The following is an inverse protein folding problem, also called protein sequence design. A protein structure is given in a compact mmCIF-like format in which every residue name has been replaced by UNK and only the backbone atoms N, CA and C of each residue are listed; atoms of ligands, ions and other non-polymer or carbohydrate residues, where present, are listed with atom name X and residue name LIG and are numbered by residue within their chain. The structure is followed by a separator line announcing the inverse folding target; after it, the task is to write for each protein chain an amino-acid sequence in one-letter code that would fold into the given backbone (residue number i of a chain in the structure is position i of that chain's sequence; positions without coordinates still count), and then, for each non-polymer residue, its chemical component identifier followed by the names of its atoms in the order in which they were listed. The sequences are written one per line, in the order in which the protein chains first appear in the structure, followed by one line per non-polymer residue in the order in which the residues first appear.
data_IF_009970260202
#
_entry.id   IF_009970260202
#
_cell.length_a   1.000
_cell.length_b   1.000
_cell.length_c   1.000
_cell.angle_alpha   90.00
_cell.angle_beta   90.00
_cell.angle_gamma   90.00
#
_symmetry.space_group_name_H-M   'P 1'
#
loop_
_entity.id
_entity.type
_entity.pdbx_description
1 polymer ?
#
# COMPACT_ATOMS: atom_id res chain seq x y z
N UNK A 1 -19.88 -32.36 -6.46
CA UNK A 1 -18.90 -31.32 -6.59
C UNK A 1 -17.94 -30.97 -7.31
N UNK A 2 -17.65 -30.59 -8.38
CA UNK A 2 -16.54 -30.10 -9.54
C UNK A 2 -15.52 -29.05 -9.22
N UNK A 3 -14.46 -29.79 -8.49
CA UNK A 3 -13.20 -28.75 -8.18
C UNK A 3 -12.28 -27.84 -9.72
N UNK A 4 -13.08 -26.81 -10.09
CA UNK A 4 -12.24 -26.52 -11.06
C UNK A 4 -11.35 -26.15 -10.37
N UNK A 5 -10.44 -26.33 -10.67
CA UNK A 5 -8.39 -25.59 -11.03
C UNK A 5 -8.53 -24.52 -11.83
N UNK A 6 -8.49 -23.11 -11.16
CA UNK A 6 -7.99 -21.93 -12.11
C UNK A 6 -6.76 -22.46 -12.59
N UNK A 7 -6.27 -22.28 -14.00
CA UNK A 7 -5.35 -22.42 -14.54
C UNK A 7 -4.55 -20.82 -14.20
N UNK A 8 -3.02 -21.33 -14.09
CA UNK A 8 -2.52 -20.48 -14.17
C UNK A 8 -2.16 -19.50 -15.28
N UNK A 9 -2.82 -18.28 -15.79
CA UNK A 9 -2.72 -17.80 -17.10
C UNK A 9 -3.17 -16.11 -16.55
N UNK A 10 -1.54 -15.43 -16.53
CA UNK A 10 -1.68 -14.07 -16.50
C UNK A 10 -1.57 -13.11 -15.56
N UNK A 11 -0.95 -12.27 -15.21
CA UNK A 11 -0.96 -11.35 -14.37
C UNK A 11 -2.69 -10.32 -13.52
N UNK A 12 -3.45 -11.49 -13.62
CA UNK A 12 -4.80 -10.88 -13.26
C UNK A 12 -4.76 -9.10 -13.14
N UNK A 13 -5.45 -8.48 -13.87
CA UNK A 13 -5.50 -7.32 -12.73
C UNK A 13 -6.60 -7.15 -11.84
N UNK A 14 -6.47 -7.71 -10.37
CA UNK A 14 -6.46 -7.81 -9.44
C UNK A 14 -7.59 -6.81 -8.93
N UNK A 15 -7.11 -5.26 -9.00
CA UNK A 15 -8.13 -4.17 -8.91
C UNK A 15 -9.23 -4.32 -9.63
N UNK A 16 -9.85 -4.69 -10.68
CA UNK A 16 -10.81 -4.48 -11.95
C UNK A 16 -11.91 -5.45 -11.21
N UNK A 17 -11.23 -6.60 -11.27
CA UNK A 17 -12.28 -7.69 -10.76
C UNK A 17 -13.02 -7.75 -9.56
N UNK A 18 -12.39 -6.97 -8.45
CA UNK A 18 -12.84 -6.48 -7.22
C UNK A 18 -13.67 -5.56 -7.56
N UNK A 19 -13.99 -4.39 -8.10
CA UNK A 19 -14.83 -3.39 -8.46
C UNK A 19 -15.92 -4.31 -8.97
N UNK A 20 -15.34 -5.26 -9.88
CA UNK A 20 -16.79 -5.50 -10.26
C UNK A 20 -17.90 -6.30 -9.44
N UNK A 21 -17.48 -7.02 -8.65
CA UNK A 21 -17.89 -8.09 -7.75
C UNK A 21 -18.65 -6.84 -6.57
N UNK A 22 -17.81 -5.93 -6.30
CA UNK A 22 -18.92 -4.42 -5.11
C UNK A 22 -20.00 -4.17 -5.93
N UNK A 23 -19.75 -3.36 -7.51
CA UNK A 23 -21.38 -3.36 -8.24
C UNK A 23 -22.21 -4.32 -8.11
N UNK A 24 -21.90 -5.55 -8.00
CA UNK A 24 -22.84 -6.76 -8.19
C UNK A 24 -22.81 -6.86 -6.60
N UNK A 25 -22.70 -5.63 -5.93
CA UNK A 25 -23.53 -6.03 -4.14
C UNK A 25 -22.91 -6.77 -3.06
N UNK A 26 -21.90 -7.56 -3.86
CA UNK A 26 -21.08 -8.37 -3.38
C UNK A 26 -19.98 -8.04 -2.44
N UNK A 27 -20.30 -8.14 -1.30
CA UNK A 27 -19.28 -7.43 0.21
C UNK A 27 -18.00 -8.39 -0.58
N UNK A 28 -16.57 -7.78 -0.19
CA UNK A 28 -15.39 -8.18 -0.70
C UNK A 28 -14.29 -7.99 0.53
N UNK A 29 -13.74 -9.06 1.22
CA UNK A 29 -12.48 -9.31 2.19
C UNK A 29 -11.37 -9.22 1.38
N UNK A 30 -10.02 -8.61 1.46
CA UNK A 30 -9.06 -8.74 0.83
C UNK A 30 -7.71 -8.67 1.61
N UNK A 31 -6.89 -9.38 1.23
CA UNK A 31 -5.39 -8.99 2.45
C UNK A 31 -4.74 -8.15 1.15
N UNK A 32 -4.35 -7.82 1.70
CA UNK A 32 -3.07 -6.73 0.80
C UNK A 32 -1.60 -6.26 1.66
N UNK A 33 -0.54 -6.26 0.81
CA UNK A 33 0.76 -5.64 1.54
C UNK A 33 0.86 -4.82 1.26
N UNK A 34 1.91 -3.67 2.28
CA UNK A 34 2.23 -2.75 2.28
C UNK A 34 2.96 -2.38 0.84
N UNK A 35 3.63 -3.02 -0.11
CA UNK A 35 4.58 -3.48 -0.78
C UNK A 35 4.14 -3.26 -1.88
N UNK A 36 2.75 -3.42 -2.20
CA UNK A 36 2.00 -3.16 -3.83
C UNK A 36 1.43 -2.17 -3.27
N UNK A 37 0.82 -1.05 -2.62
CA UNK A 37 0.31 0.10 -2.64
C UNK A 37 1.53 1.07 -3.73
N UNK A 38 0.42 1.69 -4.79
CA UNK A 38 1.44 2.53 -5.76
C UNK A 38 2.53 3.42 -5.32
N UNK A 39 2.01 4.27 -4.17
CA UNK A 39 1.94 5.94 -3.80
C UNK A 39 3.53 5.31 -2.50
N UNK A 40 3.70 4.40 -2.41
CA UNK A 40 4.55 3.59 -1.12
C UNK A 40 5.75 2.72 -2.17
N UNK A 41 5.76 2.43 -3.03
CA UNK A 41 6.93 1.77 -3.56
C UNK A 41 7.52 1.62 -3.77
N UNK A 42 8.39 3.43 -3.91
CA UNK A 42 9.64 4.02 -4.27
C UNK A 42 10.15 3.76 -2.60
N UNK A 43 9.84 3.61 -1.73
CA UNK A 43 9.92 4.23 -0.47
C UNK A 43 10.06 2.95 0.67
N UNK A 44 9.37 1.68 -0.25
CA UNK A 44 9.68 0.01 -0.03
C UNK A 44 10.59 -0.29 -0.41
N UNK A 45 10.95 0.14 -1.73
CA UNK A 45 12.36 -0.23 -2.38
C UNK A 45 13.67 0.27 -2.19
N UNK A 46 13.22 1.69 -1.42
CA UNK A 46 14.38 2.54 -0.51
C UNK A 46 15.11 1.26 0.67
N UNK A 47 13.65 0.80 1.60
CA UNK A 47 13.97 0.05 2.98
C UNK A 47 14.89 -1.12 2.35
N UNK A 48 14.32 -1.95 1.37
CA UNK A 48 14.01 -3.06 0.97
C UNK A 48 15.16 -3.65 -0.06
N UNK A 49 15.46 -2.48 -0.87
CA UNK A 49 16.35 -3.02 -1.90
C UNK A 49 15.49 -3.35 -3.18
N UNK A 50 14.25 -3.80 -3.04
CA UNK A 50 13.68 -4.37 -3.64
C UNK A 50 12.25 -3.75 -4.70
N UNK A 51 12.60 -3.77 -5.62
CA UNK A 51 11.52 -3.66 -6.95
C UNK A 51 10.42 -4.17 -7.38
N UNK A 52 9.12 -4.18 -6.39
CA UNK A 52 7.91 -4.88 -6.28
C UNK A 52 7.39 -4.54 -8.08
N UNK A 53 6.99 -5.07 -8.54
CA UNK A 53 6.59 -5.00 -9.59
C UNK A 53 4.93 -5.15 -9.79
N UNK A 54 4.01 -6.10 -9.06
CA UNK A 54 2.79 -5.11 -8.91
C UNK A 54 2.54 -4.51 -8.05
N UNK A 55 1.45 -4.05 -8.56
CA UNK A 55 1.35 -1.89 -7.53
C UNK A 55 -0.26 -2.41 -7.65
N UNK A 56 -0.76 -1.69 -6.65
CA UNK A 56 -2.50 -1.51 -5.86
C UNK A 56 -2.33 0.12 -6.00
N UNK A 57 -3.44 0.45 -6.86
CA UNK A 57 -4.02 1.94 -7.24
C UNK A 57 -3.98 2.24 -5.74
N UNK A 58 -4.01 3.44 -5.09
CA UNK A 58 -3.93 3.80 -3.73
C UNK A 58 -5.90 4.03 -3.54
N UNK A 59 -6.37 4.18 -5.14
CA UNK A 59 -8.02 4.66 -4.90
C UNK A 59 -8.66 3.30 -4.64
N UNK A 60 -7.99 2.06 -4.05
CA UNK A 60 -8.35 0.81 -4.42
C UNK A 60 -8.80 0.95 -2.74
N UNK A 61 -7.79 1.56 -1.62
CA UNK A 61 -7.49 1.72 -0.73
C UNK A 61 -8.60 2.36 0.07
N UNK A 62 -8.89 3.79 -1.07
CA UNK A 62 -9.17 4.85 -0.48
C UNK A 62 -11.15 4.44 -1.12
N UNK A 63 -11.33 3.52 -1.73
CA UNK A 63 -13.13 3.08 -1.86
C UNK A 63 -13.24 2.08 -0.68
N UNK A 64 -12.27 1.46 0.25
CA UNK A 64 -12.64 0.48 0.83
C UNK A 64 -13.60 0.93 2.24
N UNK A 65 -14.36 0.00 3.00
CA UNK A 65 -15.39 0.77 3.66
C UNK A 65 -14.27 0.79 4.84
N UNK A 66 -13.44 -0.64 5.01
CA UNK A 66 -12.56 -0.46 6.45
C UNK A 66 -11.60 -1.51 6.14
N UNK A 67 -10.46 -0.70 6.67
CA UNK A 67 -9.01 -1.06 6.65
C UNK A 67 -8.80 -1.49 8.02
N UNK A 68 -8.02 -2.54 8.03
CA UNK A 68 -7.79 -3.34 9.03
C UNK A 68 -6.13 -3.41 9.04
N UNK A 69 -5.11 -3.01 9.88
CA UNK A 69 -3.97 -3.66 9.95
C UNK A 69 -3.75 -4.63 10.51
N UNK A 70 -3.27 -5.84 9.95
CA UNK A 70 -2.76 -7.37 11.07
C UNK A 70 -0.98 -6.62 11.06
N UNK A 71 -1.35 -6.75 12.20
CA UNK A 71 0.49 -6.37 12.90
C UNK A 71 0.81 -7.60 13.27
N UNK A 72 1.67 -7.78 12.84
CA UNK A 72 2.97 -8.81 13.40
C UNK A 72 4.30 -8.25 14.08
N UNK A 73 4.93 -8.37 15.33
CA UNK A 73 6.34 -8.31 15.51
C UNK A 73 7.30 -8.83 14.47
N UNK A 74 8.08 -8.08 14.93
CA UNK A 74 9.69 -8.50 13.57
C UNK A 74 9.95 -9.70 13.72
N UNK A 75 9.84 -10.46 15.21
CA UNK A 75 10.30 -11.40 15.50
C UNK A 75 9.57 -12.83 15.13
N UNK A 76 7.85 -12.66 15.46
CA UNK A 76 6.85 -13.31 14.46
C UNK A 76 6.78 -13.46 13.13
N UNK A 77 7.09 -12.73 12.98
CA UNK A 77 6.99 -12.79 11.32
C UNK A 77 8.15 -13.53 10.81
N UNK A 78 9.57 -13.53 11.39
CA UNK A 78 11.09 -14.19 11.07
C UNK A 78 10.80 -15.38 11.36
N UNK A 79 9.78 -15.42 12.90
CA UNK A 79 10.18 -17.34 12.95
C UNK A 79 9.01 -18.17 12.25
N UNK A 80 7.54 -17.13 11.70
CA UNK A 80 6.85 -17.64 10.30
C UNK A 80 7.40 -18.28 9.35
N UNK A 81 8.41 -17.09 9.03
CA UNK A 81 9.04 -17.44 8.17
C UNK A 81 10.37 -18.58 7.72
N UNK A 82 10.91 -18.75 8.82
CA UNK A 82 11.84 -19.93 9.35
C UNK A 82 10.78 -21.33 9.44
N UNK A 83 9.77 -21.33 9.59
CA UNK A 83 8.70 -22.22 10.00
C UNK A 83 8.29 -22.62 8.71
N UNK A 84 8.47 -22.04 7.22
CA UNK A 84 7.89 -22.09 6.17
C UNK A 84 6.33 -21.88 5.72
N UNK A 85 6.02 -21.17 6.16
CA UNK A 85 4.46 -20.51 6.81
C UNK A 85 4.15 -19.59 5.71
N UNK A 86 5.11 -18.52 5.25
CA UNK A 86 5.09 -17.71 4.43
C UNK A 86 5.82 -17.99 3.09
N UNK A 87 6.53 -18.75 2.94
CA UNK A 87 7.73 -19.07 1.66
C UNK A 87 7.90 -20.79 1.43
N UNK A 88 8.39 -21.19 0.39
CA UNK A 88 8.69 -22.81 0.28
C UNK A 88 10.38 -22.42 0.53
N UNK A 89 10.58 -23.59 1.14
CA UNK A 89 12.11 -23.25 1.88
C UNK A 89 13.27 -23.57 1.36
N UNK A 90 13.25 -23.46 -0.23
CA UNK A 90 14.48 -22.96 -1.11
C UNK A 90 14.34 -21.51 -1.05
N UNK A 91 13.35 -20.50 -0.68
CA UNK A 91 13.37 -18.83 -0.70
C UNK A 91 13.69 -18.43 0.35
N UNK A 92 13.63 -19.12 1.61
CA UNK A 92 13.48 -18.71 2.77
C UNK A 92 14.92 -17.46 3.03
N UNK A 93 16.07 -18.22 2.72
CA UNK A 93 17.34 -18.19 3.35
C UNK A 93 17.56 -16.74 2.06
N UNK A 94 17.36 -16.69 0.97
CA UNK A 94 17.33 -15.31 0.22
C UNK A 94 16.16 -13.92 1.20
N UNK A 95 14.93 -14.39 1.43
CA UNK A 95 13.93 -13.34 1.31
C UNK A 95 14.55 -13.57 3.10
N UNK A 96 14.93 -13.98 3.90
CA UNK A 96 15.77 -13.17 4.99
C UNK A 96 17.21 -12.71 5.00
N UNK A 97 17.74 -13.04 3.70
CA UNK A 97 18.88 -12.23 4.04
C UNK A 97 18.52 -10.76 2.75
N UNK A 98 17.65 -10.20 2.84
CA UNK A 98 17.02 -9.66 1.79
C UNK A 98 15.97 -8.37 2.00
N UNK A 99 14.93 -8.88 2.05
CA UNK A 99 13.37 -8.67 2.47
C UNK A 99 13.48 -8.05 4.21
N UNK A 100 13.55 -9.43 4.70
CA UNK A 100 12.91 -9.72 5.80
C UNK A 100 14.05 -9.14 6.90
N UNK A 101 14.84 -8.53 7.03
CA UNK A 101 15.86 -7.95 8.13
C UNK A 101 14.99 -6.91 9.07
N UNK A 102 15.25 -7.46 9.86
CA UNK A 102 14.32 -6.38 11.35
C UNK A 102 14.15 -5.27 11.48
N UNK A 103 14.98 -4.81 11.03
CA UNK A 103 15.07 -3.09 10.66
C UNK A 103 14.19 -2.69 9.56
N UNK A 104 14.40 -3.35 8.24
CA UNK A 104 13.50 -3.51 7.23
C UNK A 104 11.67 -3.62 7.54
N UNK A 105 11.64 -4.43 8.80
CA UNK A 105 9.92 -5.05 8.71
C UNK A 105 9.46 -3.69 9.51
N UNK A 106 10.59 -3.10 10.63
CA UNK A 106 9.86 -2.27 11.58
C UNK A 106 9.75 -1.19 10.52
N UNK A 107 10.63 -0.56 9.94
CA UNK A 107 10.21 0.77 8.79
C UNK A 107 8.94 0.23 7.69
N UNK A 108 9.02 -1.00 7.51
CA UNK A 108 7.64 -1.53 6.71
C UNK A 108 6.23 -1.31 7.63
N UNK A 109 6.83 -1.51 8.58
CA UNK A 109 5.61 -1.75 9.56
C UNK A 109 5.17 -0.25 10.11
N UNK A 110 6.08 0.79 10.46
CA UNK A 110 5.98 1.93 10.47
C UNK A 110 5.34 2.79 9.00
N UNK A 111 5.38 2.34 8.13
CA UNK A 111 4.85 2.86 6.86
C UNK A 111 3.38 2.28 6.92
N UNK A 112 3.07 1.04 6.70
CA UNK A 112 1.56 0.58 7.39
C UNK A 112 0.99 1.22 8.29
N UNK A 113 1.27 1.51 9.47
CA UNK A 113 0.62 2.52 10.26
C UNK A 113 0.19 3.41 9.84
N UNK A 114 1.34 4.54 9.55
CA UNK A 114 0.69 5.79 8.78
C UNK A 114 -0.21 5.54 7.48
N UNK A 115 0.06 4.63 6.98
CA UNK A 115 -1.15 4.59 5.85
C UNK A 115 -2.29 4.52 6.39
N UNK A 116 -2.69 3.42 7.35
CA UNK A 116 -3.77 3.05 7.81
C UNK A 116 -4.34 4.61 9.01
N UNK A 117 -3.54 5.38 9.09
CA UNK A 117 -3.97 6.20 10.03
C UNK A 117 -4.17 7.55 9.19
N UNK A 118 -3.59 7.28 7.80
CA UNK A 118 -4.38 8.65 6.88
C UNK A 118 -6.04 7.94 5.86
N UNK A 119 -5.74 6.74 6.14
CA UNK A 119 -7.38 6.20 6.01
C UNK A 119 -8.24 6.66 6.71
N UNK A 120 -8.09 6.58 8.07
CA UNK A 120 -9.02 6.73 9.02
C UNK A 120 -9.03 8.38 8.96
N UNK A 121 -8.51 9.23 9.10
CA UNK A 121 -8.10 10.68 8.92
C UNK A 121 -9.21 11.31 7.74
N UNK A 122 -9.52 10.66 6.55
CA UNK A 122 -9.77 10.59 5.14
C UNK A 122 -11.54 10.45 5.56
N UNK A 123 -11.30 9.16 6.23
CA UNK A 123 -13.22 8.96 6.57
C UNK A 123 -13.81 10.12 7.77
N UNK A 124 -12.98 10.34 8.69
CA UNK A 124 -13.29 11.18 10.15
C UNK A 124 -13.56 12.73 9.07
N UNK A 125 -12.97 12.96 7.66
CA UNK A 125 -13.08 14.38 7.34
C UNK A 125 -14.39 14.16 6.62
N UNK A 126 -14.89 13.03 5.70
CA UNK A 126 -15.99 12.85 5.20
C UNK A 126 -17.13 13.17 5.80
N UNK A 127 -17.44 12.50 7.09
CA UNK A 127 -18.23 12.13 8.32
C UNK A 127 -18.33 13.82 8.63
N UNK A 128 -17.49 14.26 9.27
CA UNK A 128 -17.50 15.75 9.38
C UNK A 128 -17.96 16.47 8.96
N UNK A 129 -19.32 17.00 8.67
CA UNK A 129 -19.94 17.85 7.26
C UNK A 129 -19.29 19.42 7.50
N UNK A 130 -18.60 19.94 8.55
CA UNK A 130 -17.78 21.19 8.98
C UNK A 130 -16.77 21.61 8.07
N UNK A 131 -17.34 22.55 7.05
CA UNK A 131 -15.42 23.22 6.66
C UNK A 131 -14.91 23.93 8.05
N UNK A 132 -13.81 22.95 8.16
CA UNK A 132 -12.42 23.35 9.11
C UNK A 132 -12.10 24.72 8.81
N UNK A 133 -12.17 25.24 9.35
CA UNK A 133 -11.62 26.98 9.52
C UNK A 133 -10.34 27.26 9.10
N UNK A 134 -9.49 25.77 9.45
CA UNK A 134 -7.80 25.88 9.15
C UNK A 134 -7.43 26.01 8.25
N UNK A 135 -6.61 27.31 7.56
CA UNK A 135 -6.22 27.77 6.68
C UNK A 135 -5.62 26.58 5.89
N UNK A 136 -5.89 25.89 4.57
CA UNK A 136 -5.71 24.71 4.42
C UNK A 136 -4.60 25.26 3.24
N UNK A 137 -3.75 24.83 3.39
CA UNK A 137 -2.00 25.26 2.75
C UNK A 137 -2.20 24.71 1.25
N UNK A 138 -1.34 25.14 0.30
CA UNK A 138 -1.39 24.58 -0.87
C UNK A 138 0.02 24.33 -1.77
N UNK A 139 0.17 23.13 -2.18
CA UNK A 139 1.22 22.79 -2.59
C UNK A 139 1.18 22.81 -4.26
N UNK A 140 2.50 23.68 -4.71
CA UNK A 140 3.05 23.58 -6.11
C UNK A 140 4.20 23.13 -6.24
N UNK A 141 4.16 21.95 -7.42
CA UNK A 141 5.02 20.52 -7.73
C UNK A 141 5.91 21.87 -8.90
N UNK A 142 7.11 22.20 -8.62
CA UNK A 142 8.23 22.65 -9.41
C UNK A 142 9.03 21.51 -9.75
N UNK A 143 8.73 21.38 -11.31
CA UNK A 143 9.38 20.07 -11.72
C UNK A 143 10.10 20.70 -13.13
N UNK A 144 11.56 19.96 -13.19
CA UNK A 144 12.18 20.13 -14.32
C UNK A 144 12.12 19.36 -15.38
N UNK A 145 12.92 19.05 -16.29
CA UNK A 145 12.89 18.68 -17.61
C UNK A 145 13.07 16.69 -17.36
N UNK A 146 13.90 16.81 -16.13
CA UNK A 146 14.22 14.93 -15.60
C UNK A 146 13.38 14.51 -15.44
N UNK A 147 12.99 13.28 -15.85
CA UNK A 147 11.47 12.75 -15.98
C UNK A 147 11.67 12.01 -14.32
N UNK A 148 12.69 11.33 -14.10
CA UNK A 148 12.86 10.73 -12.83
C UNK A 148 12.45 11.59 -11.54
N UNK A 149 13.16 12.51 -11.59
CA UNK A 149 13.20 13.92 -10.45
C UNK A 149 11.83 14.42 -10.78
N UNK A 150 11.14 14.31 -12.06
CA UNK A 150 9.79 15.13 -12.02
C UNK A 150 8.84 14.44 -11.56
N UNK A 151 8.71 12.73 -11.80
CA UNK A 151 8.18 11.66 -11.29
C UNK A 151 8.09 12.04 -9.63
N UNK A 152 9.15 11.58 -9.08
CA UNK A 152 9.69 11.76 -7.61
C UNK A 152 8.88 13.17 -7.18
N UNK A 153 8.97 14.42 -7.23
CA UNK A 153 8.64 15.39 -7.14
C UNK A 153 7.20 15.14 -7.18
N UNK A 154 6.39 15.25 -8.28
CA UNK A 154 5.03 14.93 -8.62
C UNK A 154 4.02 13.62 -7.11
N UNK A 155 5.07 12.67 -7.10
CA UNK A 155 4.47 11.86 -6.21
C UNK A 155 4.22 12.20 -4.49
N UNK A 156 5.70 12.33 -4.08
CA UNK A 156 5.94 13.17 -3.08
C UNK A 156 4.97 14.56 -2.98
N UNK A 157 4.87 16.18 -3.61
CA UNK A 157 3.61 16.66 -3.17
C UNK A 157 2.42 15.89 -3.24
N UNK A 158 2.02 15.31 -4.19
CA UNK A 158 0.47 14.21 -4.24
C UNK A 158 0.28 13.95 -2.70
N UNK A 159 1.21 13.15 -2.56
CA UNK A 159 1.48 12.52 -0.70
C UNK A 159 1.50 13.28 0.53
N UNK A 160 2.16 14.51 0.29
CA UNK A 160 1.53 16.10 1.03
C UNK A 160 0.82 16.73 1.29
N UNK A 161 -0.01 16.55 -0.20
CA UNK A 161 -1.19 17.65 -0.73
C UNK A 161 -2.42 16.64 0.06
N UNK A 162 -2.29 15.09 0.03
CA UNK A 162 -3.09 14.23 0.54
C UNK A 162 -2.95 14.41 2.32
N UNK A 163 -1.81 14.54 2.95
CA UNK A 163 -2.03 13.90 4.41
C UNK A 163 -2.14 15.51 4.32
N UNK A 164 -2.67 17.12 4.38
CA UNK A 164 -2.80 18.04 4.93
C UNK A 164 -4.23 18.11 4.09
N UNK A 165 -5.24 17.17 3.48
CA UNK A 165 -6.20 17.37 2.89
C UNK A 165 -6.14 19.13 2.06
N UNK A 166 -5.13 19.12 1.19
CA UNK A 166 -4.64 20.52 0.62
C UNK A 166 -4.95 20.11 -1.36
N UNK A 167 -5.35 21.02 -1.70
CA UNK A 167 -4.96 21.40 -3.19
C UNK A 167 -3.83 21.16 -4.04
N UNK A 168 -3.28 20.65 -5.08
CA UNK A 168 -1.61 20.84 -5.36
C UNK A 168 -1.67 21.41 -6.81
N UNK A 169 -0.91 21.86 -7.21
CA UNK A 169 -0.58 22.45 -9.01
C UNK A 169 0.32 21.82 -9.27
#
# INVERSE_FOLDING_TARGET
MRSSKLSDTEPTNIPCVKVEILEAGINVISAVNIQHIESLNEDVKKITGVEVAERIPDSVLAQADEVVNIDLTADELIARLKEGKVYQADKIETALKNFFQSDHILQLRELALKEVASQVERKVETEISKPSFLKRERFLACISSNEITAKSVIRKTARLANYYHSKWY
#
